data_IF_514131069022
#
_entry.id   IF_514131069022
#
_cell.length_a   1.000
_cell.length_b   1.000
_cell.length_c   1.000
_cell.angle_alpha   90.00
_cell.angle_beta   90.00
_cell.angle_gamma   90.00
#
_symmetry.space_group_name_H-M   'P 1'
#
loop_
_entity.id
_entity.type
_entity.pdbx_description
1 polymer ?
#
# COMPACT_ATOMS: atom_id res chain seq x y z
N UNK A 1 -21.57 -1.25 -5.48
CA UNK A 1 -22.12 -2.51 -4.71
C UNK A 1 -20.55 -3.39 -5.07
N UNK A 2 -20.24 -3.65 -3.40
CA UNK A 2 -18.59 -4.78 -2.82
C UNK A 2 -19.50 -6.36 -4.52
N UNK A 3 -20.46 -6.66 -4.08
CA UNK A 3 -20.67 -8.19 -4.64
C UNK A 3 -20.81 -7.82 -5.99
N UNK A 4 -21.50 -6.93 -6.61
CA UNK A 4 -21.61 -7.19 -7.80
C UNK A 4 -20.96 -6.18 -8.90
N UNK A 5 -20.61 -5.78 -8.10
CA UNK A 5 -19.68 -4.44 -8.79
C UNK A 5 -20.67 -3.11 -9.40
N UNK A 6 -22.19 -3.56 -9.49
CA UNK A 6 -23.00 -2.32 -9.60
C UNK A 6 -22.72 -1.02 -8.93
N UNK A 7 -22.19 0.51 -9.98
CA UNK A 7 -22.23 1.85 -9.31
C UNK A 7 -23.71 1.49 -8.95
N UNK A 8 -23.58 2.55 -7.89
CA UNK A 8 -25.03 2.66 -7.17
C UNK A 8 -24.95 4.52 -7.16
N UNK A 9 -24.13 5.29 -6.85
CA UNK A 9 -23.90 6.62 -7.09
C UNK A 9 -22.25 6.73 -7.59
N UNK A 10 -22.36 7.85 -8.80
CA UNK A 10 -20.89 8.78 -9.09
C UNK A 10 -21.40 9.87 -9.70
N UNK A 11 -20.33 10.59 -9.06
CA UNK A 11 -20.01 11.92 -9.40
C UNK A 11 -18.56 12.16 -9.57
N UNK A 12 -17.79 12.46 -11.04
CA UNK A 12 -17.21 12.42 -11.72
C UNK A 12 -15.76 11.66 -11.31
N UNK A 13 -16.39 10.27 -11.30
CA UNK A 13 -15.86 9.21 -10.89
C UNK A 13 -14.56 8.63 -11.89
N UNK A 14 -14.33 9.47 -12.82
CA UNK A 14 -13.45 9.07 -13.94
C UNK A 14 -12.31 10.20 -13.48
N UNK A 15 -12.54 11.33 -13.19
CA UNK A 15 -11.62 12.40 -12.68
C UNK A 15 -10.18 11.91 -12.24
N UNK A 16 -9.03 11.77 -13.08
CA UNK A 16 -8.17 11.78 -12.40
C UNK A 16 -7.24 12.96 -11.63
N UNK A 17 -7.17 12.34 -10.18
CA UNK A 17 -6.62 13.00 -9.19
C UNK A 17 -5.69 12.66 -8.52
N UNK A 18 -4.63 13.46 -7.36
CA UNK A 18 -3.75 13.01 -6.69
C UNK A 18 -4.12 12.16 -5.58
N UNK A 19 -3.98 10.34 -5.46
CA UNK A 19 -4.71 9.86 -4.70
C UNK A 19 -4.13 10.26 -3.23
N UNK A 20 -2.75 11.32 -3.36
CA UNK A 20 -2.04 10.77 -1.71
C UNK A 20 -2.02 9.48 -1.24
N UNK A 21 -2.03 9.07 0.55
CA UNK A 21 -2.33 7.93 1.27
C UNK A 21 -3.07 6.68 0.71
N UNK A 22 -3.78 7.03 -0.07
CA UNK A 22 -4.71 6.35 -0.98
C UNK A 22 -4.58 5.09 -1.83
N UNK A 23 -2.79 5.64 -2.41
CA UNK A 23 -2.22 4.65 -2.62
C UNK A 23 -1.93 3.87 -2.23
N UNK A 24 -2.01 3.58 -0.91
CA UNK A 24 -1.45 2.54 0.11
C UNK A 24 -2.47 1.43 -0.09
N UNK A 25 -3.16 1.83 -0.61
CA UNK A 25 -4.64 0.34 -1.20
C UNK A 25 -4.15 -0.26 -1.76
N UNK A 26 -3.46 0.12 -2.42
CA UNK A 26 -2.67 -1.26 -3.70
C UNK A 26 -1.69 -1.37 -3.26
N UNK A 27 -0.50 -0.96 -2.67
CA UNK A 27 0.32 -1.67 -1.78
C UNK A 27 0.31 -2.63 -0.73
N UNK A 28 -0.82 -2.38 -0.02
CA UNK A 28 -1.75 -3.74 0.91
C UNK A 28 -2.57 -4.38 -0.40
N UNK A 29 -3.10 -4.39 -1.08
CA UNK A 29 -3.31 -5.31 -2.31
C UNK A 29 -1.81 -6.37 -2.71
N UNK A 30 -1.02 -5.63 -3.10
CA UNK A 30 0.45 -6.29 -3.68
C UNK A 30 0.83 -7.06 -2.44
N UNK A 31 0.91 -6.84 -1.14
CA UNK A 31 1.45 -7.40 0.06
C UNK A 31 0.44 -8.44 0.37
N UNK A 32 -0.66 -8.59 0.20
CA UNK A 32 -1.82 -9.59 0.71
C UNK A 32 -1.80 -10.74 -0.55
N UNK A 33 -1.54 -10.13 -2.05
CA UNK A 33 -1.38 -10.62 -2.83
C UNK A 33 0.07 -11.69 -2.76
N UNK A 34 1.07 -10.99 -2.36
CA UNK A 34 2.43 -11.95 -1.48
C UNK A 34 2.20 -12.60 -0.98
N UNK A 35 1.50 -12.46 0.43
CA UNK A 35 1.11 -13.63 1.61
C UNK A 35 0.08 -14.64 0.93
N UNK A 36 -0.79 -14.40 0.28
CA UNK A 36 -1.92 -15.39 -0.28
C UNK A 36 -1.16 -16.50 -0.67
N UNK A 37 -0.59 -15.74 -1.98
CA UNK A 37 0.87 -16.39 -2.73
C UNK A 37 2.10 -17.27 -2.62
N UNK A 38 1.97 -17.31 -0.96
CA UNK A 38 3.07 -18.17 0.14
C UNK A 38 4.68 -17.79 -0.41
N UNK A 39 4.34 -16.25 -1.42
CA UNK A 39 5.84 -15.70 -1.68
C UNK A 39 6.31 -15.22 -0.26
N UNK A 40 5.66 -14.79 0.48
CA UNK A 40 6.44 -14.07 2.08
C UNK A 40 5.42 -14.51 3.24
N UNK A 41 5.71 -14.70 4.26
CA UNK A 41 5.00 -15.37 5.31
C UNK A 41 4.48 -13.97 6.31
N UNK A 42 3.39 -13.68 6.52
CA UNK A 42 3.05 -12.12 8.33
C UNK A 42 4.29 -12.78 9.03
N UNK A 43 5.12 -13.94 9.44
CA UNK A 43 5.84 -13.66 10.19
C UNK A 43 7.21 -13.48 9.69
N UNK A 44 7.67 -13.57 8.54
CA UNK A 44 8.94 -12.78 8.02
C UNK A 44 9.11 -11.58 8.49
N UNK A 45 10.97 -11.57 8.21
CA UNK A 45 11.59 -10.31 9.18
C UNK A 45 11.51 -9.52 7.69
N UNK A 46 11.25 -8.10 7.95
CA UNK A 46 11.63 -7.16 6.57
C UNK A 46 12.79 -6.24 7.13
N UNK A 47 13.61 -5.79 6.47
CA UNK A 47 14.42 -5.20 6.97
C UNK A 47 14.36 -3.62 6.31
N UNK A 48 14.57 -2.41 6.80
CA UNK A 48 14.42 -1.07 6.40
C UNK A 48 15.85 -1.15 5.41
N UNK A 49 15.43 -0.67 4.90
CA UNK A 49 16.49 0.12 3.78
C UNK A 49 16.97 1.83 4.25
N UNK A 50 17.99 2.22 3.62
CA UNK A 50 18.40 4.16 4.02
C UNK A 50 17.07 4.51 2.82
N UNK A 51 16.57 4.03 1.99
CA UNK A 51 16.05 4.79 1.16
C UNK A 51 14.12 4.53 2.04
N UNK A 52 13.93 3.71 2.80
CA UNK A 52 12.95 2.87 3.42
C UNK A 52 13.00 4.46 4.58
N UNK A 53 13.93 4.26 5.53
CA UNK A 53 14.19 4.73 6.53
C UNK A 53 14.26 6.41 6.04
N UNK A 54 14.31 6.80 5.46
CA UNK A 54 14.33 7.89 4.75
C UNK A 54 13.14 9.26 4.04
N UNK A 55 11.90 8.24 4.16
CA UNK A 55 10.85 8.27 3.98
C UNK A 55 10.10 9.66 4.75
N UNK A 56 9.86 10.46 4.05
CA UNK A 56 8.74 11.42 4.81
C UNK A 56 7.64 11.31 4.91
N UNK A 57 6.80 12.53 5.87
CA UNK A 57 4.98 12.25 5.92
C UNK A 57 4.79 11.38 7.04
N UNK A 58 3.79 10.75 6.94
CA UNK A 58 3.57 9.85 8.16
C UNK A 58 4.13 8.38 8.40
N UNK A 59 4.72 8.18 9.11
CA UNK A 59 5.98 7.37 9.38
C UNK A 59 6.10 6.73 10.70
N UNK A 60 6.43 5.46 11.17
CA UNK A 60 6.78 5.00 12.26
C UNK A 60 8.31 5.32 12.83
N UNK A 61 8.97 5.85 12.06
CA UNK A 61 10.78 6.13 11.98
C UNK A 61 11.90 5.72 12.36
N UNK A 62 11.53 4.20 11.57
CA UNK A 62 12.28 3.12 11.15
C UNK A 62 13.48 3.56 11.06
N UNK A 63 14.59 2.97 11.34
CA UNK A 63 16.18 3.29 11.26
C UNK A 63 16.56 2.26 10.11
N UNK A 64 17.20 2.80 9.50
CA UNK A 64 18.32 1.78 8.49
C UNK A 64 18.94 0.45 9.05
N UNK A 65 18.37 -0.43 8.84
CA UNK A 65 19.25 -1.73 9.20
C UNK A 65 18.05 -2.42 10.59
N UNK A 66 17.03 -1.50 10.81
CA UNK A 66 16.10 -2.33 11.90
C UNK A 66 15.03 -2.98 10.68
N UNK A 67 14.58 -4.30 12.12
CA UNK A 67 13.50 -5.07 11.67
C UNK A 67 12.32 -5.34 12.28
N UNK A 68 11.31 -5.59 11.13
CA UNK A 68 10.17 -5.19 11.77
C UNK A 68 9.32 -7.16 11.15
N UNK A 69 8.55 -7.52 11.59
CA UNK A 69 7.75 -8.69 10.53
C UNK A 69 6.84 -7.84 9.72
N UNK A 70 6.54 -8.51 8.92
CA UNK A 70 5.33 -8.39 7.23
C UNK A 70 4.51 -8.10 8.40
N UNK A 71 3.93 -8.84 9.66
CA UNK A 71 2.40 -8.00 10.62
C UNK A 71 2.49 -6.86 10.90
N UNK A 72 3.70 -6.35 11.34
CA UNK A 72 3.68 -5.25 12.02
C UNK A 72 4.06 -4.34 11.04
N UNK A 73 4.68 -4.20 9.58
CA UNK A 73 4.74 -3.40 8.84
C UNK A 73 3.52 -3.25 8.60
N UNK A 74 2.58 -4.15 8.33
CA UNK A 74 1.38 -4.41 7.49
C UNK A 74 0.73 -3.03 8.23
N UNK A 75 0.49 -4.03 9.87
CA UNK A 75 -0.25 -3.32 10.63
C UNK A 75 -0.17 -1.54 10.84
N UNK A 76 1.54 -0.59 10.83
CA UNK A 76 1.76 0.24 10.33
C UNK A 76 1.30 0.92 9.13
N UNK A 77 1.38 0.39 8.35
CA UNK A 77 0.75 0.72 6.57
C UNK A 77 -0.50 1.12 7.25
N UNK A 78 -1.76 -0.09 7.90
CA UNK A 78 -2.79 0.49 7.64
C UNK A 78 -3.48 1.32 8.69
N UNK A 79 -2.62 1.26 10.04
CA UNK A 79 -3.10 1.95 11.14
C UNK A 79 -2.66 3.50 11.08
N UNK A 80 -1.49 3.81 10.76
CA UNK A 80 -0.56 4.83 10.65
C UNK A 80 -0.48 5.46 9.66
N UNK A 81 -0.75 5.06 8.37
CA UNK A 81 -0.10 5.33 7.07
C UNK A 81 1.44 5.59 6.94
N UNK A 82 2.17 4.43 7.57
CA UNK A 82 3.59 4.52 7.33
C UNK A 82 4.00 4.45 6.39
N UNK A 83 4.42 5.47 5.56
CA UNK A 83 5.42 5.36 4.32
C UNK A 83 6.64 4.45 4.43
N UNK A 84 7.55 4.67 5.32
CA UNK A 84 8.52 4.09 5.52
C UNK A 84 8.16 2.43 5.41
N UNK A 85 7.54 1.99 6.43
CA UNK A 85 7.19 0.86 6.10
C UNK A 85 6.19 0.67 4.87
N UNK A 86 5.50 0.98 3.75
CA UNK A 86 5.13 0.67 2.76
C UNK A 86 6.43 0.52 1.74
N UNK A 87 7.46 1.34 1.71
CA UNK A 87 8.64 1.30 1.48
C UNK A 87 9.52 0.23 1.66
N UNK A 88 9.80 -0.51 2.51
CA UNK A 88 10.29 -1.19 3.12
C UNK A 88 9.67 -2.83 2.92
N UNK A 89 8.45 -2.59 2.95
CA UNK A 89 7.75 -3.91 2.08
C UNK A 89 7.61 -3.68 0.60
N UNK A 90 7.56 -2.83 -0.06
CA UNK A 90 7.76 -2.76 -1.51
C UNK A 90 9.33 -3.34 -1.64
N UNK A 91 10.60 -2.80 -1.10
CA UNK A 91 11.85 -3.02 -1.74
C UNK A 91 11.71 -4.84 -1.30
N UNK A 92 10.81 -5.38 0.32
CA UNK A 92 10.98 -6.52 0.53
C UNK A 92 10.71 -7.63 -0.33
N UNK A 93 9.05 -7.38 -1.12
CA UNK A 93 8.50 -8.17 -2.05
C UNK A 93 9.28 -8.10 -3.73
N UNK A 94 9.75 -7.30 -4.30
CA UNK A 94 10.54 -6.71 -5.02
C UNK A 94 11.34 -6.47 -5.58
N UNK A 95 12.20 -6.16 -4.61
CA UNK A 95 13.98 -5.83 -4.70
C UNK A 95 14.10 -4.51 -5.18
N UNK A 96 13.28 -3.56 -5.15
CA UNK A 96 12.93 -2.38 -4.86
C UNK A 96 11.82 -1.32 -4.90
N UNK A 97 11.78 -0.36 -4.61
CA UNK A 97 10.69 0.27 -4.73
C UNK A 97 10.24 0.77 -6.29
N UNK A 98 11.47 0.88 -7.25
CA UNK A 98 11.03 1.25 -8.74
C UNK A 98 9.98 0.02 -8.75
N UNK A 99 10.91 -1.32 -8.80
CA UNK A 99 9.82 -2.77 -9.30
C UNK A 99 8.65 -2.81 -8.89
N UNK A 100 8.55 -1.99 -7.42
CA UNK A 100 7.61 -2.28 -6.67
C UNK A 100 5.87 -1.63 -7.54
N UNK A 101 6.48 -0.21 -8.08
CA UNK A 101 6.19 0.61 -8.51
C UNK A 101 5.25 0.22 -10.15
N UNK A 102 6.03 -0.65 -10.82
CA UNK A 102 6.25 -1.28 -12.01
C UNK A 102 4.63 -2.67 -11.70
N UNK A 103 5.25 -2.70 -10.64
CA UNK A 103 4.05 -4.30 -10.20
C UNK A 103 2.66 -3.40 -9.75
N UNK A 104 2.59 -2.45 -9.53
CA UNK A 104 1.36 -1.72 -9.03
C UNK A 104 0.97 -0.90 -10.11
N UNK A 105 1.72 -0.47 -11.19
CA UNK A 105 1.14 -0.36 -12.72
C UNK A 105 0.46 -1.67 -12.93
N UNK A 106 1.27 -2.40 -13.14
CA UNK A 106 0.77 -4.09 -13.96
C UNK A 106 -0.58 -4.50 -13.32
N UNK A 107 -0.78 -4.31 -12.27
CA UNK A 107 -1.77 -4.85 -11.57
C UNK A 107 -3.34 -3.89 -11.87
N UNK A 108 -3.03 -2.67 -11.74
CA UNK A 108 -3.96 -1.76 -12.10
C UNK A 108 -4.00 -1.82 -13.66
N UNK A 109 -3.50 -1.90 -14.66
CA UNK A 109 -4.03 -2.52 -15.52
C UNK A 109 -4.63 -3.70 -15.75
N UNK A 110 -4.58 -4.81 -15.31
CA UNK A 110 -5.05 -6.10 -15.18
C UNK A 110 -6.51 -6.22 -14.18
N UNK A 111 -6.65 -4.81 -13.38
CA UNK A 111 -8.05 -4.53 -12.45
C UNK A 111 -8.68 -3.88 -13.60
N UNK A 112 -8.44 -3.48 -14.86
CA UNK A 112 -8.91 -2.60 -15.63
C UNK A 112 -9.28 -0.79 -15.05
N UNK A 113 -8.15 -0.88 -14.46
CA UNK A 113 -8.10 0.80 -13.84
C UNK A 113 -7.24 1.57 -15.07
N UNK A 114 -8.09 2.13 -15.55
CA UNK A 114 -7.79 3.16 -17.11
C UNK A 114 -7.54 4.74 -16.53
N UNK A 115 -7.80 5.25 -15.54
CA UNK A 115 -7.66 6.33 -15.01
C UNK A 115 -5.87 6.37 -13.95
N UNK A 116 -5.40 5.23 -14.02
CA UNK A 116 -4.61 5.23 -12.97
C UNK A 116 -3.25 5.00 -13.40
N UNK A 117 -2.06 6.12 -12.43
CA UNK A 117 -0.53 5.47 -12.88
C UNK A 117 0.11 6.07 -11.80
N UNK A 118 0.80 5.24 -11.13
CA UNK A 118 1.73 5.13 -9.70
C UNK A 118 2.96 5.11 -10.26
N UNK A 119 3.21 6.30 -9.85
CA UNK A 119 5.23 6.57 -9.39
C UNK A 119 5.99 6.42 -8.22
N UNK A 120 4.97 6.18 -7.26
CA UNK A 120 5.61 5.55 -6.00
C UNK A 120 4.70 4.45 -5.37
N UNK A 121 4.96 3.80 -3.96
CA UNK A 121 4.31 3.05 -3.12
C UNK A 121 3.76 3.63 -2.42
N UNK A 122 4.20 4.70 -1.80
CA UNK A 122 3.25 5.62 -0.87
C UNK A 122 2.44 6.92 -0.88
N UNK A 123 2.49 7.69 -2.35
CA UNK A 123 1.15 8.39 -2.47
C UNK A 123 1.96 10.11 -2.08
N UNK A 124 3.21 9.77 -1.51
CA UNK A 124 3.73 10.88 -1.78
C UNK A 124 4.06 11.99 -2.77
N UNK A 125 4.18 13.37 -2.86
CA UNK A 125 4.28 14.22 -3.59
C UNK A 125 5.38 14.99 -3.41
N UNK A 126 6.49 14.16 -3.41
CA UNK A 126 7.52 14.75 -3.21
C UNK A 126 8.82 14.49 -4.37
N UNK A 127 8.61 13.43 -5.30
CA UNK A 127 9.43 13.01 -6.58
C UNK A 127 8.98 13.89 -7.76
N UNK A 128 9.77 14.10 -8.48
CA UNK A 128 9.70 15.24 -9.93
C UNK A 128 8.49 14.94 -10.66
N UNK A 129 7.88 13.62 -10.52
CA UNK A 129 6.98 12.92 -11.19
C UNK A 129 5.70 13.00 -10.44
N UNK A 130 5.80 13.58 -9.38
CA UNK A 130 4.34 13.22 -8.20
C UNK A 130 3.12 13.85 -9.36
N UNK A 131 3.57 14.39 -10.11
CA UNK A 131 2.34 15.29 -11.37
C UNK A 131 1.57 13.97 -11.68
N UNK A 132 2.39 13.24 -12.11
CA UNK A 132 1.91 11.95 -13.06
C UNK A 132 1.38 10.57 -12.12
N UNK A 133 1.63 10.92 -10.57
CA UNK A 133 0.97 10.02 -9.74
C UNK A 133 -0.86 10.20 -9.39
N UNK A 134 -1.77 9.70 -10.62
CA UNK A 134 -2.84 9.97 -10.33
C UNK A 134 -3.43 8.87 -10.00
N UNK A 135 -4.85 8.63 -9.81
CA UNK A 135 -6.25 7.70 -9.75
C UNK A 135 -7.48 8.22 -9.78
N UNK A 136 -8.37 8.19 -10.37
CA UNK A 136 -9.59 7.84 -10.21
C UNK A 136 -10.65 7.17 -8.67
N UNK A 137 -12.01 7.65 -8.33
CA UNK A 137 -12.57 7.01 -7.54
C UNK A 137 -13.24 5.68 -8.29
N UNK A 138 -13.51 6.27 -9.39
CA UNK A 138 -13.61 4.72 -9.90
C UNK A 138 -12.48 3.33 -9.37
N UNK A 139 -11.65 3.47 -10.00
CA UNK A 139 -10.20 2.96 -10.40
C UNK A 139 -9.86 2.71 -8.83
N UNK A 140 -10.17 3.40 -7.89
CA UNK A 140 -9.97 3.28 -6.43
C UNK A 140 -10.72 2.31 -5.93
N UNK A 141 -12.45 2.25 -6.47
CA UNK A 141 -13.16 1.56 -6.10
C UNK A 141 -12.84 -0.17 -6.50
N UNK A 142 -12.39 -0.16 -7.80
CA UNK A 142 -12.14 -1.48 -8.54
C UNK A 142 -11.10 -2.06 -8.15
N UNK A 143 -9.55 -1.60 -6.96
CA UNK A 143 -8.74 -2.45 -6.17
C UNK A 143 -9.13 -2.06 -5.07
N UNK A 144 -9.90 -1.22 -4.14
CA UNK A 144 -10.51 -1.61 -2.89
C UNK A 144 -11.69 -2.90 -3.59
N UNK A 145 -12.26 -3.06 -4.06
CA UNK A 145 -13.61 -4.22 -4.36
C UNK A 145 -12.33 -5.50 -4.07
N UNK A 146 -11.39 -5.77 -5.04
CA UNK A 146 -10.16 -6.71 -5.43
C UNK A 146 -10.11 -7.13 -3.88
N UNK A 147 -9.38 -6.13 -2.83
CA UNK A 147 -8.73 -6.55 -1.68
C UNK A 147 -10.40 -6.87 -0.80
N UNK A 148 -11.52 -6.45 -1.20
CA UNK A 148 -12.20 -6.69 0.22
C UNK A 148 -12.79 -7.86 -0.14
N UNK A 149 -12.90 -8.85 -1.27
CA UNK A 149 -13.23 -10.20 -2.03
C UNK A 149 -12.58 -11.12 -1.88
N UNK A 150 -11.30 -10.88 -2.25
CA UNK A 150 -9.68 -12.12 -2.58
C UNK A 150 -8.70 -12.33 -1.34
N UNK A 151 -9.17 -10.99 -0.28
CA UNK A 151 -8.10 -10.66 0.72
C UNK A 151 -8.82 -10.34 1.93
N UNK A 152 -9.42 -10.50 2.21
CA UNK A 152 -10.32 -10.87 3.73
C UNK A 152 -9.09 -10.83 4.51
N UNK A 153 -8.30 -11.49 4.82
CA UNK A 153 -7.49 -11.04 6.21
C UNK A 153 -7.25 -9.80 6.09
N UNK A 154 -6.97 -9.00 5.31
CA UNK A 154 -6.49 -7.65 5.38
C UNK A 154 -7.70 -6.88 6.38
N UNK A 155 -8.66 -7.48 6.75
CA UNK A 155 -9.89 -6.49 7.51
C UNK A 155 -9.25 -6.79 8.97
N UNK A 156 -8.15 -7.34 9.38
CA UNK A 156 -7.48 -7.75 11.08
C UNK A 156 -6.55 -6.90 11.36
N UNK A 157 -5.87 -5.88 10.25
CA UNK A 157 -5.14 -5.04 10.39
C UNK A 157 -6.05 -3.25 10.24
N UNK A 158 -6.80 -3.47 9.12
CA UNK A 158 -8.02 -2.42 8.75
C UNK A 158 -8.91 -1.50 9.94
N UNK A 159 -9.08 -2.93 10.52
CA UNK A 159 -10.18 -2.86 11.96
C UNK A 159 -9.63 -2.26 13.39
N UNK A 160 -7.95 -2.51 13.27
CA UNK A 160 -7.37 -2.08 14.71
C UNK A 160 -7.56 -0.72 14.84
N UNK A 161 -8.68 -0.43 16.09
CA UNK A 161 -8.41 0.89 16.32
C UNK A 161 -7.26 1.54 17.22
N UNK A 162 -6.72 0.59 18.22
CA UNK A 162 -5.26 1.19 18.56
C UNK A 162 -4.41 -0.69 18.68
N UNK A 163 -3.20 -0.07 18.66
CA UNK A 163 -1.94 -1.20 19.05
C UNK A 163 -0.70 -1.27 19.50
N UNK A 164 -0.02 -1.64 19.70
CA UNK A 164 1.33 -1.29 19.54
C UNK A 164 1.93 -2.11 18.82
N UNK A 165 3.46 -1.83 18.68
CA UNK A 165 4.31 -2.08 18.30
C UNK A 165 5.68 -2.26 18.63
N UNK A 166 6.91 -2.99 18.32
CA UNK A 166 8.33 -3.28 18.71
C UNK A 166 8.01 -3.60 20.34
N UNK A 167 6.58 -4.13 20.76
CA UNK A 167 6.64 -4.29 22.39
C UNK A 167 6.42 -3.30 22.84
N UNK A 168 5.92 -2.34 22.81
CA UNK A 168 5.05 -0.82 23.03
C UNK A 168 6.73 0.01 23.31
N UNK A 169 7.79 -0.04 22.72
CA UNK A 169 8.84 0.05 22.78
C UNK A 169 9.32 1.77 21.54
N UNK A 170 8.76 3.29 22.19
CA UNK A 170 9.19 3.79 20.99
C UNK A 170 11.31 3.92 21.16
N UNK A 171 11.19 4.01 19.39
CA UNK A 171 12.64 3.88 19.82
C UNK A 171 13.27 5.69 19.48
#
# INVERSE_FOLDING_TARGET
DVTTGTVLYENNSHEALAPASVTKVMTMLLIMEAVDSEKIALTDTVTASENAAAKGGSQIYLKAGETMTVSDMLKSIAVSSANDCACAMAEHIAGSESAFVDAMNQRARELGMQDTHFVNCTGLDDDANAREHLTSAYDIALMSRELILHHPDLRRFTTIWMDTIRGGEFG
#
